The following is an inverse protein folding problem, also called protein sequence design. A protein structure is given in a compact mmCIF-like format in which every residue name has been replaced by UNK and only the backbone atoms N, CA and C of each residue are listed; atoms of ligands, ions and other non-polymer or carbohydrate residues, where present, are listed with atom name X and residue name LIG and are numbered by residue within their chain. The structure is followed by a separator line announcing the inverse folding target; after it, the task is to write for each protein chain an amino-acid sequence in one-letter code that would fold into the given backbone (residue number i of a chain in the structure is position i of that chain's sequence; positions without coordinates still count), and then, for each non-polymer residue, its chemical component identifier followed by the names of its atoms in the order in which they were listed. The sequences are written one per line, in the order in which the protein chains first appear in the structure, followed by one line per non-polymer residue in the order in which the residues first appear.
data_IF_313809878312
#
_entry.id   IF_313809878312
#
_cell.length_a   1.000
_cell.length_b   1.000
_cell.length_c   1.000
_cell.angle_alpha   90.00
_cell.angle_beta   90.00
_cell.angle_gamma   90.00
#
_symmetry.space_group_name_H-M   'P 1'
#
loop_
_entity.id
_entity.type
_entity.pdbx_description
1 polymer ?
#
# COMPACT_ATOMS: atom_id res chain seq x y z
N UNK A 1 12.04 3.00 -3.76
CA UNK A 1 11.00 4.46 -4.02
C UNK A 1 10.03 3.68 -5.01
N UNK A 2 8.54 4.00 -4.38
CA UNK A 2 7.50 2.93 -4.80
C UNK A 2 6.24 2.69 -5.76
N UNK A 3 5.66 2.64 -6.28
CA UNK A 3 4.57 2.21 -7.44
C UNK A 3 3.24 3.08 -6.40
N UNK A 4 2.20 3.80 -6.71
CA UNK A 4 1.47 4.70 -6.04
C UNK A 4 0.25 5.08 -7.09
N UNK A 5 -1.15 5.67 -6.58
CA UNK A 5 -2.17 6.72 -6.94
C UNK A 5 -1.26 8.08 -7.30
N UNK A 6 -2.04 8.23 -8.08
CA UNK A 6 -1.77 9.95 -9.04
C UNK A 6 -2.31 10.82 -7.18
N UNK A 7 -2.23 11.83 -7.03
CA UNK A 7 -2.66 13.18 -6.16
C UNK A 7 -4.13 12.88 -6.18
N UNK A 8 -4.84 13.35 -7.63
CA UNK A 8 -5.94 13.43 -7.86
C UNK A 8 -6.28 11.94 -8.36
N UNK A 9 -7.94 11.61 -7.49
CA UNK A 9 -8.79 10.73 -8.41
C UNK A 9 -8.97 11.25 -10.00
N UNK A 10 -8.54 9.62 -10.42
CA UNK A 10 -8.85 9.95 -12.14
C UNK A 10 -9.62 8.69 -12.69
N UNK A 11 -10.06 9.39 -13.54
CA UNK A 11 -10.78 8.25 -14.52
C UNK A 11 -9.74 7.67 -15.49
N UNK A 12 -9.77 7.22 -15.70
CA UNK A 12 -9.04 5.60 -16.76
C UNK A 12 -9.43 5.13 -17.40
N UNK A 13 -9.25 4.29 -18.88
CA UNK A 13 -10.16 3.72 -19.78
C UNK A 13 -8.89 2.61 -19.80
N UNK A 14 -9.08 1.50 -19.75
CA UNK A 14 -8.27 0.21 -20.68
C UNK A 14 -9.09 -0.97 -20.65
N UNK A 15 -8.47 -1.46 -21.57
CA UNK A 15 -8.56 -3.17 -22.65
C UNK A 15 -8.68 -4.41 -21.55
N UNK A 16 -8.92 -4.91 -21.16
CA UNK A 16 -8.75 -6.29 -20.50
C UNK A 16 -9.09 -7.52 -21.52
N UNK A 17 -7.89 -8.00 -22.15
CA UNK A 17 -7.55 -9.33 -22.99
C UNK A 17 -7.88 -10.93 -22.02
N UNK A 18 -8.95 -11.29 -22.61
CA UNK A 18 -9.09 -12.60 -21.93
C UNK A 18 -9.13 -13.80 -23.01
N UNK A 19 -8.06 -14.73 -22.94
CA UNK A 19 -8.43 -15.37 -24.75
C UNK A 19 -8.69 -14.89 -25.67
N UNK A 20 -8.28 -14.23 -26.09
CA UNK A 20 -9.17 -13.66 -27.76
C UNK A 20 -10.05 -12.56 -27.53
N UNK A 21 -11.05 -12.78 -26.10
CA UNK A 21 -12.31 -11.46 -25.71
C UNK A 21 -11.50 -10.02 -25.36
N UNK A 22 -11.63 -8.83 -25.89
CA UNK A 22 -11.47 -7.18 -25.43
C UNK A 22 -12.22 -6.90 -24.36
N UNK A 23 -12.50 -6.59 -23.25
CA UNK A 23 -13.33 -6.25 -22.06
C UNK A 23 -12.84 -4.76 -22.41
N UNK A 24 -13.41 -3.37 -22.45
CA UNK A 24 -12.74 -2.06 -22.30
C UNK A 24 -13.63 -1.70 -20.72
N UNK A 25 -12.52 -1.36 -20.22
CA UNK A 25 -13.24 -1.01 -18.47
C UNK A 25 -13.30 0.84 -18.65
N UNK A 26 -14.11 1.43 -18.21
CA UNK A 26 -13.95 2.93 -17.38
C UNK A 26 -14.13 3.19 -15.64
N UNK A 27 -12.95 3.33 -15.25
CA UNK A 27 -12.88 3.23 -13.69
C UNK A 27 -12.46 4.52 -13.63
N UNK A 28 -12.63 5.12 -11.85
CA UNK A 28 -12.20 5.68 -11.18
C UNK A 28 -11.41 5.09 -10.27
N UNK A 29 -9.79 5.58 -10.12
CA UNK A 29 -8.72 5.07 -9.29
C UNK A 29 -8.45 5.80 -8.51
N UNK A 30 -7.72 5.03 -7.76
CA UNK A 30 -7.58 6.06 -6.46
C UNK A 30 -7.01 7.50 -6.59
N UNK A 31 -7.51 8.30 -5.21
CA UNK A 31 -6.27 9.54 -5.12
C UNK A 31 -5.93 9.77 -3.23
N UNK A 32 -4.80 10.59 -3.46
CA UNK A 32 -4.72 10.58 -1.83
C UNK A 32 -6.03 11.02 -0.78
N UNK A 33 -5.97 10.97 0.42
CA UNK A 33 -7.13 10.80 1.54
C UNK A 33 -7.35 12.62 1.44
N UNK A 34 -8.49 12.75 1.65
CA UNK A 34 -8.59 14.42 1.73
C UNK A 34 -7.92 14.64 2.81
N UNK A 35 -7.09 15.88 3.20
CA UNK A 35 -6.37 16.23 4.25
C UNK A 35 -5.44 15.15 4.96
N UNK A 36 -4.88 14.33 4.63
CA UNK A 36 -4.37 13.26 4.61
C UNK A 36 -5.40 12.29 5.79
N UNK A 37 -6.61 12.54 5.66
CA UNK A 37 -7.47 12.01 6.78
C UNK A 37 -8.11 10.68 6.20
N UNK A 38 -7.73 9.16 7.07
CA UNK A 38 -8.15 8.07 6.61
C UNK A 38 -9.34 7.86 7.83
N UNK A 39 -10.54 8.16 6.89
CA UNK A 39 -11.81 7.65 8.14
C UNK A 39 -12.20 5.95 7.60
N UNK A 40 -12.02 5.37 8.57
CA UNK A 40 -11.71 3.79 8.69
C UNK A 40 -13.63 3.74 9.85
N UNK A 41 -14.41 2.56 9.47
CA UNK A 41 -15.23 2.13 10.23
C UNK A 41 -14.83 0.41 10.90
N UNK A 42 -14.92 -0.21 11.70
CA UNK A 42 -15.06 -1.27 12.13
C UNK A 42 -16.24 -2.13 12.66
N UNK A 43 -16.62 -2.99 11.86
CA UNK A 43 -17.92 -3.98 12.11
C UNK A 43 -17.69 -4.01 13.87
N UNK A 44 -19.16 -4.06 14.13
CA UNK A 44 -19.12 -4.53 16.04
C UNK A 44 -18.75 -6.36 16.10
N UNK A 45 -18.86 -6.68 14.84
CA UNK A 45 -18.71 -8.38 14.95
C UNK A 45 -17.38 -8.95 15.26
N UNK A 46 -15.99 -7.81 14.13
CA UNK A 46 -14.98 -8.30 14.67
C UNK A 46 -14.57 -8.70 15.83
N UNK A 47 -13.34 -9.57 15.81
CA UNK A 47 -12.62 -9.78 16.93
C UNK A 47 -11.90 -8.48 17.57
N UNK A 48 -11.80 -8.56 18.75
CA UNK A 48 -11.15 -7.76 19.77
C UNK A 48 -9.58 -7.37 19.47
N UNK A 49 -9.08 -8.79 19.51
CA UNK A 49 -7.65 -8.76 19.48
C UNK A 49 -7.03 -8.47 17.84
N UNK A 50 -8.14 -8.43 16.65
CA UNK A 50 -7.97 -8.21 15.85
C UNK A 50 -7.82 -6.57 15.58
N UNK A 51 -8.95 -6.11 16.05
CA UNK A 51 -9.40 -4.62 16.44
C UNK A 51 -7.65 -3.53 16.76
N UNK A 52 -7.45 -4.22 18.01
CA UNK A 52 -6.40 -4.35 18.89
C UNK A 52 -4.94 -4.15 17.21
N UNK A 53 -4.54 -5.51 17.02
CA UNK A 53 -3.84 -5.10 15.72
C UNK A 53 -3.91 -4.34 14.55
N UNK A 54 -5.12 -3.96 14.17
CA UNK A 54 -5.49 -3.04 13.32
C UNK A 54 -5.28 -1.35 13.44
N UNK A 55 -5.37 -0.97 14.71
CA UNK A 55 -5.03 -0.13 15.42
C UNK A 55 -4.11 0.59 15.56
N UNK A 56 -3.36 -0.72 15.94
CA UNK A 56 -1.83 -0.63 16.26
C UNK A 56 -0.89 -0.80 14.86
N UNK A 57 -1.17 -1.45 13.60
CA UNK A 57 -0.42 -1.40 12.33
C UNK A 57 -0.79 0.55 11.54
N UNK A 58 -2.26 0.98 11.96
CA UNK A 58 -2.51 2.14 11.61
C UNK A 58 -1.72 3.83 12.36
N UNK A 59 -1.46 3.24 13.61
CA UNK A 59 -0.96 4.29 14.35
C UNK A 59 0.70 4.10 14.10
N UNK A 60 1.28 2.65 13.69
CA UNK A 60 2.58 2.56 13.48
C UNK A 60 3.24 3.66 12.62
N UNK A 61 2.02 3.34 11.36
CA UNK A 61 2.26 4.24 9.37
C UNK A 61 2.27 5.62 10.29
N UNK A 62 1.27 6.19 10.99
CA UNK A 62 1.46 7.55 11.57
C UNK A 62 2.41 7.72 12.11
N UNK A 63 3.05 7.18 13.02
CA UNK A 63 4.25 7.53 13.63
C UNK A 63 5.64 7.11 12.30
N UNK A 64 5.74 6.51 11.49
CA UNK A 64 7.05 6.43 11.03
C UNK A 64 6.52 7.35 9.98
N UNK A 65 5.51 7.80 9.40
CA UNK A 65 5.11 9.34 8.62
C UNK A 65 5.68 10.44 9.74
N UNK A 66 5.11 10.56 10.49
CA UNK A 66 5.89 11.78 11.35
C UNK A 66 7.38 12.06 11.66
N UNK A 67 7.72 10.55 11.72
CA UNK A 67 9.13 10.76 12.01
C UNK A 67 10.14 11.10 10.43
N UNK A 68 9.39 11.08 9.37
CA UNK A 68 10.09 10.97 8.22
C UNK A 68 9.94 12.68 8.13
N UNK A 69 8.22 13.02 8.04
CA UNK A 69 8.06 14.44 7.49
C UNK A 69 7.90 15.46 8.39
N UNK A 70 8.57 15.17 9.93
CA UNK A 70 8.47 16.09 10.96
C UNK A 70 6.81 16.95 11.41
N UNK A 71 5.82 16.33 10.27
CA UNK A 71 4.61 16.74 10.76
C UNK A 71 3.62 15.56 10.53
N UNK A 72 2.57 15.18 11.03
CA UNK A 72 1.57 14.24 11.11
C UNK A 72 0.51 14.87 9.22
N UNK A 73 0.93 14.00 8.32
CA UNK A 73 0.64 13.95 7.20
C UNK A 73 -0.52 13.09 6.95
N UNK A 74 -0.55 12.16 7.78
CA UNK A 74 -1.73 10.99 7.86
C UNK A 74 -2.21 11.14 9.43
N UNK A 75 -3.84 10.49 9.32
CA UNK A 75 -4.31 10.46 10.37
C UNK A 75 -5.56 9.63 10.05
N UNK A 76 -5.79 8.46 11.18
CA UNK A 76 -6.74 7.42 10.95
C UNK A 76 -7.66 7.87 11.88
N UNK A 77 -8.93 8.04 11.69
CA UNK A 77 -10.28 8.52 12.43
C UNK A 77 -11.02 7.39 11.87
N UNK A 78 -11.26 7.23 13.29
CA UNK A 78 -12.71 5.56 13.36
C UNK A 78 -13.86 6.62 13.49
N UNK A 79 -14.83 6.14 12.72
CA UNK A 79 -16.32 6.46 12.62
C UNK A 79 -17.07 5.64 12.87
N UNK A 80 -18.33 5.94 13.28
CA UNK A 80 -19.39 4.90 13.76
C UNK A 80 -20.23 4.21 12.68
N UNK A 81 -19.94 4.52 11.29
CA UNK A 81 -20.86 3.68 10.60
C UNK A 81 -19.75 3.98 9.02
N UNK A 82 -19.71 3.03 8.00
CA UNK A 82 -19.44 2.76 7.15
C UNK A 82 -20.29 3.71 5.73
N UNK A 83 -19.71 3.95 4.69
CA UNK A 83 -20.11 5.22 4.06
C UNK A 83 -19.53 5.50 3.24
N UNK A 84 -19.53 6.39 1.95
CA UNK A 84 -18.59 6.83 1.02
C UNK A 84 -17.64 7.48 1.28
N UNK A 85 -16.52 6.98 1.09
CA UNK A 85 -14.84 7.89 1.71
C UNK A 85 -14.74 7.28 2.75
N UNK A 86 -15.49 6.23 3.41
CA UNK A 86 -14.77 5.10 4.58
C UNK A 86 -14.36 4.16 4.15
N UNK A 87 -13.16 3.54 4.69
CA UNK A 87 -12.75 2.06 4.69
C UNK A 87 -13.60 1.32 6.14
N UNK A 88 -13.92 0.32 5.06
CA UNK A 88 -14.72 -0.74 6.07
C UNK A 88 -13.55 -1.83 6.15
N UNK A 89 -13.45 -1.93 7.94
CA UNK A 89 -12.70 -2.97 8.16
C UNK A 89 -12.88 -4.76 8.10
N UNK A 90 -12.09 -5.20 7.38
CA UNK A 90 -12.92 -6.43 7.06
C UNK A 90 -12.08 -7.62 7.77
N UNK A 91 -12.33 -9.00 7.90
CA UNK A 91 -12.14 -10.21 8.23
C UNK A 91 -12.34 -11.04 7.88
N UNK A 92 -11.44 -11.11 6.27
CA UNK A 92 -11.99 -12.00 4.77
C UNK A 92 -10.98 -12.62 4.31
N UNK A 93 -10.39 -11.64 3.73
CA UNK A 93 -8.66 -11.94 2.71
C UNK A 93 -8.15 -10.75 2.74
N UNK A 94 -6.53 -11.30 2.35
CA UNK A 94 -5.32 -10.05 2.70
C UNK A 94 -6.02 -8.91 1.35
N UNK A 95 -6.56 -7.73 1.76
CA UNK A 95 -6.86 -7.45 0.43
C UNK A 95 -7.26 -5.99 0.88
N UNK A 96 -7.04 -4.47 0.54
CA UNK A 96 -7.65 -3.65 0.73
C UNK A 96 -7.61 -2.59 -0.49
N UNK A 97 -8.29 -1.56 -0.75
CA UNK A 97 -8.74 -0.52 -1.31
C UNK A 97 -7.45 0.21 -2.20
N UNK A 98 -6.64 0.75 -3.44
CA UNK A 98 -5.86 1.40 -3.28
C UNK A 98 -5.87 2.78 -3.01
N UNK A 99 -5.61 3.41 -1.79
CA UNK A 99 -5.86 4.89 -2.09
C UNK A 99 -7.60 5.51 -1.48
N UNK A 100 -8.25 6.68 -2.00
CA UNK A 100 -9.48 7.32 -1.49
C UNK A 100 -9.98 6.79 -3.33
N UNK A 101 -11.35 6.60 -2.93
CA UNK A 101 -11.71 6.29 -4.27
C UNK A 101 -13.51 6.75 -4.60
N UNK A 102 -13.75 7.78 -3.37
CA UNK A 102 -15.03 8.57 -3.01
C UNK A 102 -16.10 7.24 -3.05
N UNK A 103 -16.18 6.33 -2.60
CA UNK A 103 -16.64 4.99 -3.20
C UNK A 103 -17.57 4.47 -1.62
N UNK A 104 -18.30 3.63 -1.83
CA UNK A 104 -18.74 2.95 -0.74
C UNK A 104 -18.35 1.53 -0.21
N UNK A 105 -17.44 0.91 -0.90
CA UNK A 105 -17.21 -0.33 -0.74
C UNK A 105 -15.76 0.01 -0.76
N UNK A 106 -15.24 0.89 -0.08
CA UNK A 106 -13.73 0.83 0.26
C UNK A 106 -13.44 -0.08 1.17
N UNK A 107 -12.37 -0.95 1.49
CA UNK A 107 -12.21 -1.93 2.62
C UNK A 107 -10.50 -2.11 2.68
N UNK A 108 -10.29 -2.68 3.72
CA UNK A 108 -8.92 -3.27 4.33
C UNK A 108 -9.28 -4.38 5.32
N UNK A 109 -8.66 -5.78 4.77
CA UNK A 109 -8.53 -6.20 5.72
C UNK A 109 -7.56 -7.83 5.35
N UNK A 110 -7.43 -8.23 6.74
CA UNK A 110 -6.60 -9.71 6.38
C UNK A 110 -7.78 -11.01 7.06
N UNK A 111 -7.15 -11.92 6.47
CA UNK A 111 -7.89 -13.01 6.58
C UNK A 111 -8.15 -13.81 8.28
N UNK A 112 -8.14 -12.90 9.25
CA UNK A 112 -7.80 -13.11 10.28
C UNK A 112 -8.22 -14.39 11.12
N UNK A 113 -9.83 -14.52 10.95
CA UNK A 113 -9.64 -15.09 11.65
C UNK A 113 -9.74 -17.01 11.24
N UNK A 114 -9.80 -17.17 9.71
CA UNK A 114 -9.44 -18.34 9.21
C UNK A 114 -7.70 -18.61 9.26
N UNK A 115 -6.58 -17.75 9.01
CA UNK A 115 -5.80 -17.26 9.06
C UNK A 115 -4.76 -16.77 10.08
N UNK A 116 -4.69 -17.06 11.44
CA UNK A 116 -4.16 -15.83 12.30
C UNK A 116 -2.88 -15.25 11.77
N UNK A 117 -1.77 -15.80 11.06
CA UNK A 117 -0.90 -15.58 10.55
C UNK A 117 -1.11 -14.67 9.31
N UNK A 118 -2.26 -14.55 9.02
CA UNK A 118 -2.19 -13.47 7.93
C UNK A 118 -1.90 -11.96 8.69
N UNK A 119 -1.86 -11.95 9.71
CA UNK A 119 -1.85 -10.44 10.47
C UNK A 119 -0.90 -10.40 9.79
N UNK A 120 0.48 -10.69 9.37
CA UNK A 120 1.51 -10.70 8.57
C UNK A 120 1.53 -9.56 7.15
N UNK A 121 0.23 -9.35 6.72
CA UNK A 121 0.06 -8.75 6.05
C UNK A 121 -0.80 -7.30 6.04
N UNK A 122 -1.33 -7.24 7.30
CA UNK A 122 -2.07 -6.49 7.33
C UNK A 122 -1.12 -4.72 7.73
N UNK A 123 0.34 -4.46 7.70
CA UNK A 123 0.76 -3.03 7.54
C UNK A 123 0.75 -2.98 6.05
N UNK A 124 1.11 -4.15 4.68
CA UNK A 124 0.92 -4.25 3.56
C UNK A 124 -0.47 -3.60 2.85
N UNK A 125 -1.29 -4.14 3.94
CA UNK A 125 -2.63 -3.82 3.07
C UNK A 125 -2.97 -2.33 3.75
N UNK A 126 -2.67 -1.86 4.72
CA UNK A 126 -2.76 -0.55 5.23
C UNK A 126 -1.94 0.43 3.94
N UNK A 127 -0.84 0.24 3.76
CA UNK A 127 -0.01 0.59 2.43
C UNK A 127 -1.12 0.55 1.40
N UNK A 128 -1.58 -0.39 0.83
CA UNK A 128 -2.63 0.29 0.29
C UNK A 128 -3.55 1.00 0.28
N UNK A 129 -4.21 0.78 1.30
CA UNK A 129 -5.26 2.07 1.73
C UNK A 129 -4.80 3.42 1.73
N UNK A 130 -3.45 3.72 2.29
CA UNK A 130 -2.80 5.10 2.16
C UNK A 130 -1.70 5.25 0.44
N UNK A 131 -2.73 4.48 -0.41
CA UNK A 131 -2.12 4.65 -1.46
C UNK A 131 -1.05 3.61 -2.71
N UNK A 132 -0.41 3.07 -1.92
CA UNK A 132 0.56 2.30 -2.15
C UNK A 132 -0.14 1.58 -3.45
N UNK A 133 1.25 1.00 -4.64
CA UNK A 133 0.57 -0.14 -5.08
C UNK A 133 1.39 -1.51 -5.41
N UNK A 134 0.98 -2.39 -5.26
CA UNK A 134 2.26 -3.48 -5.68
C UNK A 134 3.71 -3.10 -6.52
N UNK A 135 5.07 -3.23 -5.84
CA UNK A 135 6.05 -2.72 -6.53
C UNK A 135 6.51 -3.77 -7.73
N UNK A 136 6.09 -5.07 -7.59
CA UNK A 136 6.55 -6.31 -8.73
C UNK A 136 5.64 -5.32 -9.54
N UNK A 137 4.84 -4.85 -9.82
CA UNK A 137 3.79 -4.34 -10.90
C UNK A 137 4.38 -3.28 -11.48
N UNK A 138 5.33 -2.77 -11.23
CA UNK A 138 6.34 -1.56 -12.09
C UNK A 138 6.67 -2.18 -13.69
N UNK A 139 6.59 -1.05 -14.12
CA UNK A 139 7.27 -1.34 -15.74
C UNK A 139 8.26 -1.43 -15.62
N UNK A 140 9.43 -0.81 -14.72
CA UNK A 140 10.90 -0.81 -14.53
C UNK A 140 11.24 -2.20 -13.66
N UNK A 141 10.04 -2.68 -12.97
CA UNK A 141 10.65 -4.02 -12.24
C UNK A 141 11.97 -4.73 -12.58
N UNK A 142 12.83 -5.42 -12.30
CA UNK A 142 14.10 -6.17 -12.78
C UNK A 142 13.60 -7.26 -13.53
N UNK A 143 13.78 -8.42 -14.67
CA UNK A 143 13.61 -9.29 -15.17
C UNK A 143 13.40 -10.06 -14.60
N UNK A 144 14.71 -10.58 -13.26
CA UNK A 144 14.35 -11.63 -12.27
C UNK A 144 13.04 -11.73 -11.43
N UNK A 145 12.40 -10.43 -11.12
CA UNK A 145 11.01 -10.45 -10.69
C UNK A 145 10.15 -10.60 -11.60
N UNK A 146 9.87 -10.03 -13.01
CA UNK A 146 9.20 -10.38 -14.20
C UNK A 146 9.40 -11.39 -14.39
N UNK A 147 10.01 -12.65 -14.19
CA UNK A 147 10.04 -14.13 -14.51
C UNK A 147 9.35 -14.80 -13.16
N UNK A 148 9.28 -13.98 -12.04
CA UNK A 148 8.39 -14.59 -11.07
C UNK A 148 6.87 -14.61 -11.22
N UNK A 149 6.39 -13.70 -11.80
CA UNK A 149 5.24 -13.24 -12.15
C UNK A 149 4.48 -14.45 -12.75
N UNK A 150 3.57 -15.19 -12.20
CA UNK A 150 2.16 -16.11 -12.91
C UNK A 150 1.41 -15.55 -13.44
N UNK A 151 0.79 -15.86 -14.16
CA UNK A 151 -0.36 -15.48 -15.82
C UNK A 151 -1.21 -14.57 -15.94
N UNK A 152 -1.58 -14.39 -14.11
CA UNK A 152 -2.77 -13.44 -13.70
C UNK A 152 -1.90 -12.00 -13.19
N UNK A 153 -0.80 -12.12 -12.47
CA UNK A 153 0.03 -11.49 -12.40
C UNK A 153 0.61 -10.70 -13.43
N UNK A 154 0.74 -10.95 -14.26
CA UNK A 154 1.11 -10.54 -15.89
C UNK A 154 0.06 -9.71 -15.85
N UNK A 155 -1.05 -10.43 -16.56
CA UNK A 155 -2.10 -9.99 -17.06
C UNK A 155 -2.61 -8.73 -16.27
N UNK A 156 -2.62 -8.62 -14.75
CA UNK A 156 -2.96 -7.65 -13.89
C UNK A 156 -1.82 -6.47 -14.18
N UNK A 157 -0.89 -6.54 -14.08
CA UNK A 157 0.28 -5.80 -14.61
C UNK A 157 -0.16 -4.53 -15.38
N UNK A 158 -0.33 -4.51 -16.39
CA UNK A 158 -0.65 -3.70 -17.63
C UNK A 158 -2.38 -3.11 -17.14
N UNK A 159 -2.92 -3.61 -16.04
CA UNK A 159 -4.03 -3.19 -15.86
C UNK A 159 -3.59 -1.70 -14.43
N UNK A 160 -2.56 -2.45 -14.13
CA UNK A 160 -1.72 -1.94 -12.96
C UNK A 160 -1.16 -0.24 -13.19
N UNK A 161 -0.32 -0.82 -14.22
CA UNK A 161 0.11 0.36 -15.19
C UNK A 161 -0.68 1.56 -15.38
N UNK A 162 -2.23 1.11 -16.21
CA UNK A 162 -2.57 2.68 -16.28
C UNK A 162 -3.35 2.99 -15.05
N UNK A 163 -3.22 2.50 -13.97
CA UNK A 163 -4.21 2.83 -12.50
C UNK A 163 -2.73 3.42 -12.08
N UNK A 164 -1.45 3.37 -11.43
CA UNK A 164 -0.82 3.86 -10.86
C UNK A 164 0.34 4.15 -12.19
N UNK A 165 1.27 5.09 -10.58
CA UNK A 165 2.25 6.12 -11.70
C UNK A 165 3.71 6.02 -10.50
N UNK A 166 4.68 5.47 -11.17
CA UNK A 166 6.02 5.61 -10.39
C UNK A 166 6.42 7.00 -9.82
N UNK A 167 5.94 8.17 -10.50
CA UNK A 167 6.44 9.65 -10.15
C UNK A 167 8.26 9.89 -9.92
N UNK A 168 8.64 8.97 -11.01
CA UNK A 168 10.04 8.90 -11.62
C UNK A 168 10.95 8.40 -10.08
N UNK A 169 9.98 7.70 -9.51
CA UNK A 169 11.03 6.98 -7.92
C UNK A 169 11.75 5.69 -8.70
N UNK A 170 13.12 5.39 -8.16
CA UNK A 170 13.79 3.95 -8.42
C UNK A 170 13.09 3.25 -7.83
N UNK A 171 12.91 2.01 -8.65
CA UNK A 171 12.23 0.61 -7.69
C UNK A 171 12.81 0.15 -6.51
N UNK A 172 11.63 -0.40 -5.63
CA UNK A 172 12.21 -0.68 -4.39
C UNK A 172 12.32 -2.32 -4.09
N UNK A 173 13.53 -2.95 -4.14
CA UNK A 173 13.47 -4.38 -3.72
C UNK A 173 12.93 -4.94 -2.40
N UNK A 174 12.88 -3.69 -1.69
CA UNK A 174 12.99 -3.77 0.14
C UNK A 174 11.54 -3.33 0.35
N UNK A 175 10.56 -2.38 -0.47
CA UNK A 175 9.21 -2.09 -0.67
C UNK A 175 8.61 -3.06 0.72
N UNK A 176 7.74 -2.84 1.46
CA UNK A 176 6.59 -3.82 2.52
C UNK A 176 5.88 -3.97 0.98
N UNK A 177 5.51 -2.79 -0.37
CA UNK A 177 4.69 -3.60 -1.22
C UNK A 177 5.24 -4.49 -1.88
N UNK A 178 6.17 -5.06 -1.90
CA UNK A 178 6.89 -6.53 -2.44
C UNK A 178 6.37 -7.81 -2.21
N UNK A 179 6.05 -8.80 -2.45
CA UNK A 179 5.76 -9.91 -2.23
C UNK A 179 6.97 -10.51 -1.93
N UNK A 180 7.11 -11.72 -1.03
CA UNK A 180 8.21 -11.95 -0.36
C UNK A 180 8.88 -13.12 -1.55
N UNK A 181 8.27 -13.46 -2.35
CA UNK A 181 8.78 -14.51 -3.19
C UNK A 181 9.72 -13.07 -4.48
N UNK A 182 8.96 -12.81 -4.91
CA UNK A 182 9.59 -11.56 -5.67
C UNK A 182 10.90 -10.93 -5.23
N UNK A 183 10.94 -10.53 -3.37
CA UNK A 183 11.61 -10.13 -2.83
C UNK A 183 12.92 -11.02 -2.67
N UNK A 184 12.47 -11.82 -2.79
CA UNK A 184 13.92 -13.57 -3.08
C UNK A 184 14.41 -13.31 -3.89
N UNK A 185 13.77 -12.98 -5.25
CA UNK A 185 14.49 -13.17 -6.32
C UNK A 185 15.47 -12.37 -6.88
N UNK A 186 15.44 -10.98 -5.58
CA UNK A 186 16.07 -9.94 -5.57
C UNK A 186 17.52 -10.54 -4.63
N UNK A 187 17.47 -11.63 -3.83
CA UNK A 187 18.25 -11.71 -2.66
C UNK A 187 17.82 -11.27 -1.10
N UNK A 188 16.42 -10.17 -1.60
CA UNK A 188 16.07 -10.00 0.11
C UNK A 188 15.24 -11.12 0.66
N UNK A 189 15.90 -11.16 2.04
CA UNK A 189 15.65 -12.56 2.65
C UNK A 189 14.35 -12.31 3.12
N UNK A 190 14.15 -10.65 3.58
CA UNK A 190 12.66 -10.02 4.36
C UNK A 190 12.30 -8.78 4.27
N UNK A 191 11.82 -8.08 3.39
CA UNK A 191 11.33 -7.22 2.54
C UNK A 191 10.35 -5.86 3.57
N UNK A 192 10.05 -6.60 4.31
CA UNK A 192 8.74 -6.41 5.57
C UNK A 192 9.34 -6.28 6.99
N UNK A 193 10.32 -7.14 7.36
CA UNK A 193 11.26 -7.17 8.76
C UNK A 193 12.16 -5.64 8.58
N UNK A 194 12.83 -5.92 7.16
CA UNK A 194 14.48 -4.71 7.12
C UNK A 194 13.67 -3.25 6.66
N UNK A 195 12.80 -2.85 6.23
CA UNK A 195 12.20 -1.60 5.92
C UNK A 195 13.10 -0.03 6.95
N UNK A 196 12.45 0.62 6.77
CA UNK A 196 13.75 1.95 6.95
C UNK A 196 13.37 2.77 8.22
N UNK A 197 11.70 2.41 8.38
CA UNK A 197 11.26 3.35 10.00
C UNK A 197 11.01 1.97 11.18
N UNK A 198 12.41 2.02 11.72
CA UNK A 198 12.03 1.04 12.53
C UNK A 198 11.80 1.85 13.88
N UNK A 199 10.44 1.25 14.73
CA UNK A 199 10.18 1.65 15.77
C UNK A 199 10.48 0.71 17.42
N UNK A 200 10.99 1.16 17.83
CA UNK A 200 11.37 0.57 19.47
C UNK A 200 10.11 -0.42 19.64
N UNK A 201 10.29 -1.43 20.32
CA UNK A 201 9.67 -2.50 21.13
C UNK A 201 8.90 -2.37 21.86
N UNK A 202 8.80 -1.13 22.18
CA UNK A 202 8.05 -0.34 23.88
C UNK A 202 7.05 0.63 23.05
N UNK A 203 7.14 0.88 22.14
CA UNK A 203 6.37 2.28 21.15
C UNK A 203 5.58 0.78 20.26
N UNK A 204 6.31 -0.35 19.75
CA UNK A 204 4.18 -1.13 19.19
C UNK A 204 5.15 -2.35 19.75
N UNK A 205 3.76 -3.50 19.65
CA UNK A 205 4.22 -5.02 20.43
C UNK A 205 3.94 -5.37 18.78
N UNK A 206 5.48 -5.50 18.49
CA UNK A 206 5.81 -6.51 17.00
C UNK A 206 6.95 -6.28 16.68
N UNK A 207 8.02 -6.68 16.83
CA UNK A 207 9.36 -6.09 16.14
C UNK A 207 9.57 -6.63 14.55
N UNK A 208 9.01 -6.31 13.95
CA UNK A 208 8.89 -7.10 12.55
C UNK A 208 8.48 -6.94 11.52
N UNK A 209 8.14 -5.34 11.41
CA UNK A 209 7.38 -4.62 10.19
C UNK A 209 7.89 -3.01 9.61
N UNK A 210 7.87 -2.73 9.23
CA UNK A 210 8.89 -1.41 8.60
C UNK A 210 8.64 -0.88 7.06
N UNK A 211 7.76 -0.08 7.09
CA UNK A 211 8.32 0.60 5.83
C UNK A 211 9.42 0.69 4.98
N UNK A 212 9.76 0.32 3.91
CA UNK A 212 10.99 0.70 3.36
C UNK A 212 10.82 2.69 3.48
N UNK A 213 12.09 2.97 3.14
CA UNK A 213 12.75 4.59 3.25
C UNK A 213 11.67 5.01 1.60
N UNK A 214 11.61 3.99 0.81
CA UNK A 214 11.20 4.83 -0.55
C UNK A 214 9.82 4.72 -0.48
N UNK A 215 8.94 3.70 0.53
CA UNK A 215 7.92 3.80 0.76
C UNK A 215 7.40 5.45 1.14
N UNK A 216 8.36 5.55 2.17
CA UNK A 216 8.07 6.80 2.69
C UNK A 216 7.89 8.19 2.11
N UNK A 217 9.19 7.72 1.36
CA UNK A 217 9.68 8.93 0.57
C UNK A 217 8.27 8.90 -0.32
N UNK A 218 7.83 7.94 -0.92
CA UNK A 218 6.43 7.90 -1.85
C UNK A 218 5.25 8.69 -1.26
N UNK A 219 4.89 8.62 -0.12
CA UNK A 219 4.11 8.76 0.43
C UNK A 219 4.03 10.39 1.12
N UNK A 220 5.92 10.27 1.63
CA UNK A 220 6.11 11.85 1.35
C UNK A 220 5.85 12.79 -0.11
N UNK A 221 5.82 12.29 -0.84
CA UNK A 221 5.58 13.38 -2.24
C UNK A 221 3.61 13.58 -2.60
N UNK A 222 3.18 12.15 -1.70
CA UNK A 222 1.87 11.98 -2.20
C UNK A 222 0.86 13.09 -1.00
N UNK A 223 1.62 12.99 0.06
CA UNK A 223 0.38 14.10 1.28
C UNK A 223 1.12 15.35 2.02
N UNK A 224 2.07 15.60 1.32
CA UNK A 224 2.82 16.80 1.41
C UNK A 224 2.61 17.81 0.29
N UNK A 225 1.17 18.48 0.65
CA UNK A 225 0.52 19.42 -0.77
C UNK A 225 1.54 20.50 -0.85
N UNK A 226 2.93 20.60 -0.82
CA UNK A 226 4.05 21.68 -1.27
C UNK A 226 4.96 20.92 -1.94
N UNK A 227 5.09 19.53 -1.86
CA UNK A 227 6.08 18.78 -2.76
C UNK A 227 5.52 18.58 -4.26
N UNK A 228 5.99 18.73 -5.08
CA UNK A 228 5.91 18.99 -6.04
C UNK A 228 6.97 17.41 -7.18
N UNK A 229 7.99 17.01 -6.26
CA UNK A 229 8.89 16.58 -6.57
C UNK A 229 8.94 15.20 -5.28
N UNK A 230 9.76 13.57 -5.71
CA UNK A 230 9.78 12.85 -4.66
C UNK A 230 11.46 13.90 -3.95
N UNK A 231 11.35 13.25 -2.44
CA UNK A 231 12.54 13.78 -2.48
C UNK A 231 14.08 12.89 -2.67
N UNK A 232 14.91 13.88 -3.23
CA UNK A 232 15.93 13.10 -3.59
C UNK A 232 16.59 11.89 -2.58
N UNK A 233 16.36 11.32 -2.16
CA UNK A 233 17.08 10.11 -1.44
C UNK A 233 17.56 8.85 -2.14
N UNK A 234 18.84 9.01 -1.86
CA UNK A 234 20.18 8.47 -2.31
C UNK A 234 19.78 7.24 -3.87
N UNK A 235 19.68 7.96 -5.02
CA UNK A 235 20.34 7.26 -5.65
C UNK A 235 21.34 6.85 -5.60
N UNK A 236 21.56 5.69 -4.96
CA UNK A 236 23.38 5.04 -4.70
C UNK A 236 23.23 4.45 -6.25
N UNK A 237 24.02 4.50 -7.11
CA UNK A 237 24.56 3.73 -8.66
C UNK A 237 24.81 2.10 -7.38
N UNK A 238 23.60 1.50 -8.70
CA UNK A 238 24.03 -0.06 -8.26
C UNK A 238 25.39 -0.25 -9.10
N UNK A 239 26.53 -0.09 -7.91
CA UNK A 239 27.68 -1.19 -7.99
C UNK A 239 27.57 -2.22 -8.40
#
# INVERSE_FOLDING_TARGET
MGLAVDKNIRKISYKINFGGFSLGRNEEVGGVWPNGVVKYYVPSSLDAGYISSVKKAMSHWEICIYRKFRFAAVKFLQVNAAGRGVVTIKDDRNSATVGFTNKTDQYCGVAWRTNRASIASLPHEIGHTLGLAHEHMRSDAPMSVQNTLDSLQKQTRVQTLSRFLTHNSAFDGSSIMMYDDQARALGVVSNTHDGGCKISANQVNSSTWNPSAGDLDMLSYLYDGNRQTLPRSFAGPLG
#
